data_IF_500828925186
#
_entry.id   IF_500828925186
#
_cell.length_a   1.000
_cell.length_b   1.000
_cell.length_c   1.000
_cell.angle_alpha   90.00
_cell.angle_beta   90.00
_cell.angle_gamma   90.00
#
_symmetry.space_group_name_H-M   'P 1'
#
loop_
_entity.id
_entity.type
_entity.pdbx_description
1 polymer ?
#
# COMPACT_ATOMS: atom_id res chain seq x y z
N UNK A 1 -6.84 9.63 -14.17
CA UNK A 1 -5.17 9.90 -12.99
C UNK A 1 -3.83 10.30 -13.37
N UNK A 2 -3.13 9.29 -14.45
CA UNK A 2 -2.06 9.33 -14.90
C UNK A 2 -1.13 11.07 -15.36
N UNK A 3 -2.40 11.28 -16.15
CA UNK A 3 -2.27 13.03 -16.49
C UNK A 3 -2.12 14.22 -15.50
N UNK A 4 -3.13 13.99 -14.68
CA UNK A 4 -3.21 15.04 -13.70
C UNK A 4 -2.20 14.48 -12.45
N UNK A 5 -1.74 13.62 -12.70
CA UNK A 5 -0.48 13.06 -11.33
C UNK A 5 1.03 13.56 -12.35
N UNK A 6 1.07 13.57 -13.51
CA UNK A 6 2.02 13.97 -14.18
C UNK A 6 2.71 15.75 -14.11
N UNK A 7 1.51 15.95 -14.05
CA UNK A 7 1.20 17.83 -13.93
C UNK A 7 1.47 17.96 -12.35
N UNK A 8 1.20 17.03 -11.41
CA UNK A 8 1.62 17.10 -10.10
C UNK A 8 2.85 16.90 -9.91
N UNK A 9 3.71 15.94 -10.56
CA UNK A 9 4.96 15.55 -10.47
C UNK A 9 5.99 16.70 -11.53
N UNK A 10 5.45 17.73 -12.35
CA UNK A 10 5.69 18.64 -12.83
C UNK A 10 6.44 19.80 -11.56
N UNK A 11 5.73 19.79 -10.83
CA UNK A 11 6.19 20.77 -9.30
C UNK A 11 7.34 20.51 -8.69
N UNK A 12 8.31 19.37 -9.37
CA UNK A 12 9.41 19.11 -8.52
C UNK A 12 10.21 20.14 -9.61
N UNK A 13 11.07 20.34 -8.04
CA UNK A 13 12.35 21.38 -8.73
C UNK A 13 13.62 20.70 -8.28
N UNK A 14 14.64 21.00 -9.63
CA UNK A 14 15.82 20.36 -9.71
C UNK A 14 16.85 20.61 -8.02
N UNK A 15 16.88 21.11 -7.54
CA UNK A 15 17.54 21.61 -6.18
C UNK A 15 17.31 19.61 -5.58
N UNK A 16 18.64 19.29 -5.10
CA UNK A 16 18.55 18.50 -4.19
C UNK A 16 18.60 18.65 -3.01
N UNK A 17 17.67 17.80 -2.07
CA UNK A 17 17.47 17.56 -0.55
C UNK A 17 18.29 16.38 0.04
N UNK A 18 19.43 16.39 0.48
CA UNK A 18 19.90 15.93 1.34
C UNK A 18 19.00 15.09 2.74
N UNK A 19 19.15 13.70 2.75
CA UNK A 19 18.36 13.28 3.88
C UNK A 19 18.92 12.24 4.38
N UNK A 20 19.43 12.17 5.44
CA UNK A 20 19.95 11.43 6.42
C UNK A 20 18.78 10.39 7.11
N UNK A 21 18.88 9.60 7.08
CA UNK A 21 17.29 8.25 7.46
C UNK A 21 17.94 7.24 8.55
N UNK A 22 17.45 7.18 9.33
CA UNK A 22 17.45 6.09 10.15
C UNK A 22 16.45 5.40 9.62
N UNK A 23 16.84 3.83 9.19
CA UNK A 23 15.88 3.15 8.98
C UNK A 23 15.04 2.94 10.04
N UNK A 24 15.47 2.51 11.21
CA UNK A 24 14.26 1.86 12.43
C UNK A 24 13.55 3.21 12.64
N UNK A 25 13.90 4.28 12.44
CA UNK A 25 13.06 5.69 12.49
C UNK A 25 12.39 6.38 11.50
N UNK A 26 11.98 5.85 10.37
CA UNK A 26 12.18 6.26 9.11
C UNK A 26 11.14 7.57 9.61
N UNK A 27 10.00 7.70 10.14
CA UNK A 27 8.90 8.55 10.10
C UNK A 27 9.57 9.49 11.23
N UNK A 28 10.53 9.48 11.73
CA UNK A 28 11.21 10.60 12.66
C UNK A 28 12.30 11.55 12.09
N UNK A 29 12.80 10.82 11.42
CA UNK A 29 13.51 11.45 10.07
C UNK A 29 13.05 12.22 9.58
N UNK A 30 12.51 11.31 8.52
CA UNK A 30 11.38 12.50 7.48
C UNK A 30 10.14 13.78 8.38
N UNK A 31 9.56 13.78 9.63
CA UNK A 31 9.36 15.21 10.24
C UNK A 31 10.58 15.94 10.85
N UNK A 32 11.78 15.17 11.40
CA UNK A 32 13.14 16.08 12.01
C UNK A 32 13.59 16.66 10.41
N UNK A 33 13.43 16.06 9.36
CA UNK A 33 13.67 16.64 8.13
C UNK A 33 13.27 17.83 8.01
N UNK A 34 11.56 17.72 7.73
CA UNK A 34 10.54 18.81 7.39
C UNK A 34 10.86 19.39 8.22
N UNK A 35 10.35 19.68 9.20
CA UNK A 35 10.78 20.22 10.80
C UNK A 35 11.81 21.56 10.76
N UNK A 36 12.89 20.64 10.84
CA UNK A 36 14.02 21.70 11.52
C UNK A 36 15.22 21.28 10.49
N UNK A 37 15.13 21.07 8.82
CA UNK A 37 15.94 20.98 7.77
C UNK A 37 16.06 22.66 7.45
N UNK A 38 17.32 23.49 7.40
CA UNK A 38 16.88 24.64 6.93
C UNK A 38 17.14 24.22 5.44
N UNK A 39 16.16 25.17 4.60
CA UNK A 39 16.16 24.97 3.10
C UNK A 39 15.17 23.79 2.52
N UNK A 40 14.77 23.01 3.56
CA UNK A 40 13.71 21.62 3.21
C UNK A 40 12.85 22.19 2.33
N UNK A 41 12.61 21.96 1.13
CA UNK A 41 11.31 21.61 0.25
C UNK A 41 10.77 20.67 -0.30
N UNK A 42 9.53 20.48 0.10
CA UNK A 42 8.91 19.41 -0.34
C UNK A 42 9.23 18.95 -2.18
N UNK A 43 9.60 19.87 -2.75
CA UNK A 43 9.66 20.00 -4.22
C UNK A 43 10.81 19.73 -4.75
N UNK A 44 11.53 20.09 -4.07
CA UNK A 44 13.44 19.48 -4.16
C UNK A 44 13.30 17.84 -4.38
N UNK A 45 14.38 17.57 -5.45
CA UNK A 45 14.67 16.08 -4.99
C UNK A 45 14.97 15.65 -4.27
N UNK A 46 15.28 14.45 -3.37
CA UNK A 46 15.22 14.34 -1.69
C UNK A 46 16.25 12.82 -2.36
N UNK A 47 17.74 13.48 -2.21
CA UNK A 47 19.07 12.05 -2.20
C UNK A 47 18.98 11.83 -0.52
N UNK A 48 18.75 10.09 -0.71
CA UNK A 48 17.83 9.36 0.45
C UNK A 48 19.37 8.84 0.96
N UNK A 49 20.11 9.06 2.47
CA UNK A 49 21.44 8.23 2.78
C UNK A 49 20.94 7.53 3.92
N UNK A 50 20.77 6.15 3.74
CA UNK A 50 20.50 5.41 4.99
C UNK A 50 21.65 5.94 6.29
N UNK A 51 21.73 6.16 7.66
CA UNK A 51 22.76 6.04 8.40
C UNK A 51 23.51 5.02 8.35
N UNK A 52 24.98 4.81 7.98
CA UNK A 52 25.84 3.77 8.38
C UNK A 52 25.66 2.38 6.98
N UNK A 53 24.70 3.24 6.11
CA UNK A 53 25.22 2.12 4.79
C UNK A 53 25.72 3.13 3.66
N UNK A 54 26.78 2.30 3.41
CA UNK A 54 27.33 2.84 1.41
C UNK A 54 26.73 2.85 0.54
N UNK A 55 25.35 3.23 0.32
CA UNK A 55 24.92 3.70 -1.16
C UNK A 55 25.21 4.97 -1.61
N UNK A 56 25.58 4.35 -3.25
CA UNK A 56 25.10 5.76 -3.80
C UNK A 56 23.52 5.63 -4.36
N UNK A 57 23.42 6.43 -4.41
CA UNK A 57 21.05 7.27 -4.69
C UNK A 57 21.44 7.15 -6.29
N UNK A 58 21.31 5.50 -7.17
CA UNK A 58 20.38 6.09 -7.96
C UNK A 58 19.14 5.81 -7.96
N UNK A 59 18.39 5.72 -7.61
CA UNK A 59 16.71 5.88 -7.26
C UNK A 59 16.04 4.66 -6.40
N UNK A 60 17.18 4.01 -5.75
CA UNK A 60 16.58 2.46 -5.19
C UNK A 60 16.40 3.29 -3.55
N UNK A 61 17.52 3.72 -2.88
CA UNK A 61 17.06 4.72 -1.65
C UNK A 61 16.24 5.48 -1.34
N UNK A 62 15.93 5.96 -2.18
CA UNK A 62 14.79 6.62 -2.60
C UNK A 62 13.17 6.12 -2.35
N UNK A 63 12.92 5.34 -3.04
CA UNK A 63 11.77 4.65 -3.12
C UNK A 63 11.79 3.48 -2.00
N UNK A 64 12.97 2.98 -1.60
CA UNK A 64 13.11 2.57 -0.27
C UNK A 64 12.10 3.17 0.90
N UNK A 65 12.83 4.24 1.15
CA UNK A 65 12.37 5.58 1.66
C UNK A 65 11.10 5.89 2.13
N UNK A 66 10.55 6.14 0.99
CA UNK A 66 9.40 6.27 0.44
C UNK A 66 7.90 5.25 0.63
N UNK A 67 8.19 3.97 0.55
CA UNK A 67 7.89 2.97 0.85
C UNK A 67 8.02 2.62 2.16
N UNK A 68 8.81 2.83 2.98
CA UNK A 68 8.99 2.31 4.44
C UNK A 68 8.01 3.79 5.53
N UNK A 69 8.51 4.77 4.72
CA UNK A 69 7.49 6.31 5.42
C UNK A 69 5.93 5.67 5.52
N UNK A 70 5.26 6.04 4.20
CA UNK A 70 4.00 5.52 4.18
C UNK A 70 3.70 4.18 4.77
N UNK A 71 4.63 3.20 4.61
CA UNK A 71 3.78 1.89 5.21
C UNK A 71 3.95 1.70 7.03
N UNK A 72 4.94 3.29 7.63
CA UNK A 72 4.80 3.22 9.26
C UNK A 72 3.95 3.65 9.38
N UNK A 73 3.14 4.71 8.59
CA UNK A 73 2.33 5.77 9.10
C UNK A 73 1.06 5.41 10.44
N UNK A 74 0.75 4.14 10.15
CA UNK A 74 0.09 3.64 11.41
C UNK A 74 0.98 3.69 12.38
N UNK A 75 1.86 3.63 12.51
CA UNK A 75 2.90 3.80 13.79
C UNK A 75 3.04 4.97 14.57
N UNK A 76 2.31 6.58 13.75
CA UNK A 76 2.22 7.48 14.61
C UNK A 76 0.86 7.44 15.64
N UNK A 77 -0.13 6.18 14.95
CA UNK A 77 -0.94 6.06 16.12
C UNK A 77 -2.18 7.32 15.43
N UNK A 78 -2.28 7.76 14.30
CA UNK A 78 -3.08 8.98 13.87
C UNK A 78 -4.20 7.51 12.94
N UNK A 79 -4.39 6.88 12.60
CA UNK A 79 -5.03 5.73 12.52
C UNK A 79 -5.45 4.31 13.09
N UNK A 80 -6.50 3.86 13.50
CA UNK A 80 -7.50 2.61 13.91
C UNK A 80 -8.09 2.14 12.89
N UNK A 81 -8.47 0.63 13.16
CA UNK A 81 -9.66 -0.23 12.19
C UNK A 81 -8.87 -1.20 11.74
N UNK A 82 -9.13 -1.98 10.60
CA UNK A 82 -8.21 -3.27 10.51
C UNK A 82 -7.00 -2.87 9.25
N UNK A 83 -5.99 -3.51 8.97
CA UNK A 83 -5.50 -3.37 7.97
C UNK A 83 -6.14 -3.30 6.78
N UNK A 84 -5.53 -2.53 6.17
CA UNK A 84 -5.87 -2.10 4.85
C UNK A 84 -7.63 -1.46 4.42
N UNK A 85 -7.94 -1.33 5.77
CA UNK A 85 -9.27 -0.53 5.83
C UNK A 85 -9.62 0.46 6.93
N UNK A 86 -8.41 1.30 7.30
CA UNK A 86 -8.05 1.82 8.20
C UNK A 86 -8.86 3.47 8.19
N UNK A 87 -9.40 3.97 9.39
CA UNK A 87 -9.69 5.10 9.59
C UNK A 87 -9.42 6.10 10.89
N UNK A 88 -9.14 7.28 10.55
CA UNK A 88 -8.43 8.21 11.65
C UNK A 88 -9.33 7.98 13.18
N UNK A 89 -8.03 7.56 14.10
CA UNK A 89 -8.27 8.02 15.48
C UNK A 89 -8.41 9.08 16.10
N UNK A 90 -9.16 9.22 16.84
CA UNK A 90 -9.75 10.69 17.74
C UNK A 90 -8.86 10.59 18.97
N UNK A 91 -7.71 11.52 18.53
CA UNK A 91 -6.71 11.93 19.55
C UNK A 91 -6.18 13.30 19.34
N UNK A 92 -6.74 14.28 20.64
CA UNK A 92 -6.27 15.64 20.76
C UNK A 92 -5.04 16.08 20.61
N UNK A 93 -4.14 15.29 21.32
CA UNK A 93 -2.89 15.09 22.01
C UNK A 93 -1.95 14.83 20.37
N UNK A 94 -2.60 14.05 19.30
CA UNK A 94 -1.78 13.93 18.13
C UNK A 94 -2.25 15.09 16.84
N UNK A 95 -3.34 15.27 16.93
CA UNK A 95 -4.06 16.69 16.59
C UNK A 95 -3.20 18.06 16.67
N UNK A 96 -2.76 18.31 17.93
CA UNK A 96 -2.24 19.43 18.35
C UNK A 96 -0.92 19.56 18.10
N UNK A 97 0.27 18.51 18.18
CA UNK A 97 1.42 17.95 17.38
C UNK A 97 1.21 18.41 15.88
N UNK A 98 0.17 18.40 15.13
CA UNK A 98 0.11 18.35 13.52
C UNK A 98 0.17 17.00 13.01
N UNK A 99 0.17 15.55 13.82
CA UNK A 99 0.60 14.32 13.40
C UNK A 99 -0.27 13.97 12.07
N UNK A 100 -1.96 14.48 11.93
CA UNK A 100 -2.42 13.89 11.06
C UNK A 100 -1.84 14.51 9.59
N UNK A 101 -1.97 16.19 10.09
CA UNK A 101 -1.10 16.62 8.84
C UNK A 101 0.29 16.50 7.69
N UNK A 102 0.99 15.70 9.22
CA UNK A 102 1.95 15.09 8.69
C UNK A 102 1.91 13.47 8.08
N UNK A 103 1.01 13.51 8.04
CA UNK A 103 0.69 11.84 7.43
C UNK A 103 0.37 12.70 6.11
N UNK A 104 -0.50 13.61 6.09
CA UNK A 104 -0.86 13.96 4.74
C UNK A 104 0.06 14.22 4.01
N UNK A 105 1.32 15.06 4.47
CA UNK A 105 2.45 15.79 3.87
C UNK A 105 2.99 14.54 3.34
N UNK A 106 3.46 13.48 4.23
CA UNK A 106 4.54 12.52 3.65
C UNK A 106 3.36 11.72 2.28
N UNK A 107 2.76 11.34 2.73
CA UNK A 107 1.86 10.46 1.26
C UNK A 107 1.84 11.67 0.64
N UNK A 108 1.55 12.65 0.11
CA UNK A 108 1.48 13.65 -0.92
C UNK A 108 3.04 13.74 -1.34
N UNK A 109 4.04 14.09 -0.48
CA UNK A 109 5.50 13.94 -0.76
C UNK A 109 5.99 12.49 -1.65
N UNK A 110 5.79 11.42 -0.99
CA UNK A 110 5.70 9.88 -1.58
C UNK A 110 5.00 10.21 -3.01
N UNK A 111 3.83 10.70 -3.36
CA UNK A 111 3.37 10.50 -4.47
C UNK A 111 3.84 11.56 -5.63
N UNK A 112 4.55 13.03 -5.22
CA UNK A 112 5.23 13.56 -5.70
C UNK A 112 6.47 13.53 -6.47
N UNK A 113 7.53 12.35 -5.61
CA UNK A 113 8.91 11.78 -6.40
C UNK A 113 8.34 10.79 -6.56
N UNK A 114 7.08 9.98 -7.18
CA UNK A 114 6.79 8.70 -7.75
C UNK A 114 7.40 7.94 -6.68
N UNK A 115 7.04 7.66 -5.56
CA UNK A 115 6.94 6.68 -4.72
C UNK A 115 5.36 6.29 -4.30
N UNK A 116 5.01 5.41 -2.97
CA UNK A 116 3.58 4.92 -3.20
C UNK A 116 2.96 6.19 -2.67
N UNK A 117 1.30 5.71 -2.48
CA UNK A 117 0.33 6.00 -2.45
C UNK A 117 0.11 5.66 -0.56
N UNK A 118 -0.61 5.65 0.14
CA UNK A 118 -1.33 5.16 1.55
C UNK A 118 -2.36 4.31 0.93
N UNK A 119 -2.81 3.49 0.42
CA UNK A 119 -3.80 2.47 -0.08
C UNK A 119 -4.28 1.78 1.23
N UNK A 120 -4.65 2.02 2.31
CA UNK A 120 -4.81 1.51 3.60
C UNK A 120 -6.11 2.81 4.27
N UNK A 121 -6.43 3.30 3.22
CA UNK A 121 -7.78 3.76 4.09
C UNK A 121 -9.33 3.03 4.28
N UNK A 122 -9.99 3.01 4.56
CA UNK A 122 -11.45 2.33 4.79
C UNK A 122 -12.14 3.12 3.45
N UNK A 123 -12.90 2.33 2.66
CA UNK A 123 -13.15 2.65 1.12
C UNK A 123 -14.68 3.57 1.41
N UNK A 124 -15.24 3.42 2.70
CA UNK A 124 -16.39 3.99 2.98
C UNK A 124 -15.99 6.01 3.58
N UNK A 125 -14.81 5.75 4.19
CA UNK A 125 -14.33 7.04 4.44
C UNK A 125 -13.23 8.24 3.63
N UNK A 126 -12.87 7.41 2.53
CA UNK A 126 -12.46 7.87 1.61
C UNK A 126 -13.69 8.27 0.68
N UNK A 127 -14.72 7.64 0.67
CA UNK A 127 -16.08 8.17 0.03
C UNK A 127 -16.91 10.01 0.87
N UNK A 128 -16.49 9.28 1.83
CA UNK A 128 -16.77 10.25 2.73
C UNK A 128 -15.92 11.88 2.54
N UNK A 129 -14.79 11.41 2.39
CA UNK A 129 -13.57 12.22 2.51
C UNK A 129 -13.83 12.96 1.02
N UNK A 130 -14.39 12.41 -0.01
CA UNK A 130 -14.46 13.04 -1.49
C UNK A 130 -15.85 13.78 -1.42
N UNK A 131 -16.73 14.14 -0.66
CA UNK A 131 -18.29 14.32 -0.36
C UNK A 131 -18.76 13.65 -1.09
N UNK A 132 -18.86 12.66 -1.10
CA UNK A 132 -20.21 11.40 -1.67
C UNK A 132 -20.71 10.53 -0.05
N UNK A 133 -21.84 10.34 -0.18
CA UNK A 133 -22.88 9.74 0.96
C UNK A 133 -23.04 8.34 0.67
N UNK A 134 -22.09 7.25 -0.15
CA UNK A 134 -22.61 6.48 -0.08
C UNK A 134 -22.18 5.76 1.00
N UNK A 135 -22.70 4.52 1.63
CA UNK A 135 -22.95 3.92 2.59
C UNK A 135 -22.93 2.14 2.19
N UNK A 136 -22.57 1.96 0.75
CA UNK A 136 -22.79 0.18 0.75
C UNK A 136 -21.32 -0.59 0.95
N UNK A 137 -20.48 0.05 1.32
CA UNK A 137 -18.57 -0.12 2.01
C UNK A 137 -18.89 -0.32 3.62
N UNK A 138 -20.02 0.41 4.29
CA UNK A 138 -20.18 0.27 5.22
C UNK A 138 -20.18 -1.46 5.74
N UNK A 139 -19.71 -1.95 7.08
CA UNK A 139 -19.83 -2.82 7.38
C UNK A 139 -19.39 -2.94 9.10
N UNK A 140 -20.36 -2.83 10.30
CA UNK A 140 -20.12 -3.03 11.48
C UNK A 140 -18.71 -4.04 12.05
N UNK A 141 -18.62 -4.74 11.41
CA UNK A 141 -17.73 -5.41 11.26
C UNK A 141 -16.32 -5.06 11.20
N UNK A 142 -15.96 -3.80 10.72
CA UNK A 142 -15.04 -2.95 10.77
C UNK A 142 -14.53 -2.31 11.63
N UNK A 143 -15.32 -1.91 12.84
CA UNK A 143 -15.08 -0.99 13.96
C UNK A 143 -14.45 -1.72 14.53
N UNK A 144 -13.04 -1.36 15.25
CA UNK A 144 -12.30 -2.29 15.97
C UNK A 144 -12.64 -1.70 17.71
N UNK A 145 -13.31 -0.71 18.03
CA UNK A 145 -13.54 -0.30 18.92
C UNK A 145 -14.55 -1.58 20.16
N UNK A 146 -14.06 -1.97 20.75
CA UNK A 146 -15.02 -2.91 21.44
C UNK A 146 -16.21 -2.88 22.01
N UNK A 147 -16.43 -1.43 22.69
CA UNK A 147 -17.41 -0.88 23.09
C UNK A 147 -18.54 -0.45 22.48
N UNK A 148 -17.64 0.65 21.62
CA UNK A 148 -18.56 0.73 20.07
C UNK A 148 -19.18 -0.35 19.08
N UNK A 149 -18.44 -1.54 19.01
CA UNK A 149 -18.93 -2.86 18.69
C UNK A 149 -20.30 -3.51 18.73
N UNK A 150 -19.83 -3.77 20.26
CA UNK A 150 -21.02 -4.36 21.51
C UNK A 150 -22.17 -3.47 21.43
N UNK A 151 -22.06 -2.12 21.23
CA UNK A 151 -23.60 -0.95 20.96
C UNK A 151 -24.14 -1.76 19.52
N UNK A 152 -23.45 -1.51 18.71
CA UNK A 152 -23.72 -1.83 17.51
C UNK A 152 -24.68 -3.04 17.16
N UNK A 153 -23.54 -3.99 17.57
CA UNK A 153 -23.92 -5.36 17.53
C UNK A 153 -25.84 -5.43 18.37
N UNK A 154 -25.66 -4.68 19.65
CA UNK A 154 -27.37 -4.87 20.48
C UNK A 154 -28.23 -3.86 19.41
N UNK A 155 -28.17 -3.64 18.56
CA UNK A 155 -28.78 -2.93 17.50
C UNK A 155 -28.98 -3.99 16.54
N UNK A 156 -27.94 -4.15 16.03
CA UNK A 156 -28.13 -4.76 14.78
C UNK A 156 -29.15 -6.58 14.50
N UNK A 157 -28.96 -6.53 16.43
CA UNK A 157 -29.10 -8.17 16.47
C UNK A 157 -30.23 -7.94 17.19
N UNK A 158 -31.41 -6.79 17.25
CA UNK A 158 -32.17 -6.61 17.94
C UNK A 158 -33.37 -7.24 16.43
N UNK A 159 -34.03 -8.12 17.13
CA UNK A 159 -34.85 -9.19 16.38
C UNK A 159 -36.73 -9.04 15.89
N UNK A 160 -37.03 -8.57 16.91
CA UNK A 160 -38.27 -8.65 17.20
C UNK A 160 -39.27 -6.72 18.04
N UNK A 161 -40.20 -6.31 18.27
CA UNK A 161 -40.42 -5.60 18.30
C UNK A 161 -41.04 -5.39 20.12
N UNK A 162 -40.37 -6.46 20.73
CA UNK A 162 -40.35 -6.91 22.44
C UNK A 162 -39.31 -6.52 22.99
N UNK A 163 -37.60 -6.61 22.04
CA UNK A 163 -36.49 -6.51 22.40
C UNK A 163 -36.10 -4.90 22.35
N UNK A 164 -37.31 -4.07 21.26
CA UNK A 164 -36.59 -2.62 21.11
C UNK A 164 -36.96 -1.96 22.03
N UNK A 165 -37.52 -2.09 23.00
CA UNK A 165 -37.81 -1.02 24.09
C UNK A 165 -36.10 -1.48 25.36
N UNK A 166 -35.85 -2.53 25.36
CA UNK A 166 -34.60 -3.19 26.12
C UNK A 166 -33.26 -2.52 25.69
N UNK A 167 -33.64 -2.68 23.81
CA UNK A 167 -32.22 -2.06 23.03
C UNK A 167 -32.25 -1.02 23.50
N UNK A 168 -33.37 -0.05 23.23
CA UNK A 168 -33.11 1.34 23.43
C UNK A 168 -32.67 1.66 24.82
N UNK A 169 -33.14 0.99 25.97
CA UNK A 169 -33.18 1.58 27.09
C UNK A 169 -31.44 1.69 27.20
N UNK A 170 -31.18 0.57 27.24
CA UNK A 170 -29.37 -0.08 26.90
C UNK A 170 -28.43 0.87 26.39
N UNK A 171 -28.77 1.34 25.25
CA UNK A 171 -27.70 2.39 23.90
C UNK A 171 -28.38 3.46 24.06
N UNK A 172 -29.44 3.92 24.15
CA UNK A 172 -30.39 5.07 23.36
C UNK A 172 -28.80 6.44 23.81
N UNK A 173 -28.67 6.81 25.55
CA UNK A 173 -28.38 7.91 25.43
C UNK A 173 -26.42 7.46 24.95
N UNK A 174 -26.16 6.32 25.07
CA UNK A 174 -24.58 6.41 24.20
C UNK A 174 -25.06 7.09 22.46
N UNK A 175 -26.03 6.51 21.95
CA UNK A 175 -26.36 6.86 20.45
C UNK A 175 -26.76 8.15 20.50
N UNK A 176 -27.44 8.36 21.47
CA UNK A 176 -27.38 10.45 21.57
C UNK A 176 -26.42 11.35 21.47
N UNK A 177 -26.05 10.76 22.77
CA UNK A 177 -24.54 11.44 22.64
C UNK A 177 -23.55 11.43 22.13
N UNK A 178 -24.25 10.23 20.87
CA UNK A 178 -23.12 10.02 19.55
C UNK A 178 -23.98 10.73 18.50
N UNK A 179 -24.73 11.57 18.69
CA UNK A 179 -25.61 12.04 17.67
C UNK A 179 -26.50 11.38 17.21
N UNK A 180 -27.01 10.60 17.38
CA UNK A 180 -27.93 9.81 16.61
C UNK A 180 -29.21 9.82 17.33
N UNK A 181 -30.09 11.20 17.88
CA UNK A 181 -31.60 11.23 18.91
C UNK A 181 -32.49 10.26 18.19
N UNK A 182 -32.53 9.63 17.04
CA UNK A 182 -33.22 9.05 16.05
C UNK A 182 -33.28 8.01 16.96
N UNK A 183 -32.10 7.70 17.71
CA UNK A 183 -32.10 5.70 18.54
C UNK A 183 -33.97 5.73 19.35
N UNK A 184 -34.24 7.02 20.12
CA UNK A 184 -35.38 6.41 20.78
C UNK A 184 -36.78 6.47 19.93
N UNK A 185 -36.98 6.49 18.97
CA UNK A 185 -37.90 6.85 18.18
C UNK A 185 -37.45 5.05 17.22
N UNK A 186 -36.61 4.36 17.25
CA UNK A 186 -36.07 3.36 16.84
C UNK A 186 -37.50 1.97 16.35
N UNK A 187 -37.38 2.05 15.26
CA UNK A 187 -38.64 0.77 14.87
C UNK A 187 -37.51 -0.40 14.03
N UNK A 188 -38.10 -1.56 14.18
CA UNK A 188 -37.41 -3.04 13.17
C UNK A 188 -37.15 -2.26 11.80
N UNK A 189 -38.18 -1.45 11.04
CA UNK A 189 -37.68 -0.73 9.69
C UNK A 189 -37.10 0.09 9.33
N UNK A 190 -36.12 1.07 10.45
CA UNK A 190 -35.51 1.77 10.27
C UNK A 190 -34.22 2.11 10.94
N UNK A 191 -34.38 0.44 11.69
CA UNK A 191 -32.65 -0.15 12.51
C UNK A 191 -31.49 0.13 11.68
N UNK A 192 -32.16 -0.34 10.45
CA UNK A 192 -30.35 -0.37 9.81
C UNK A 192 -29.93 1.40 9.25
N UNK A 193 -30.87 2.18 9.05
CA UNK A 193 -30.61 3.53 9.10
C UNK A 193 -29.55 4.09 10.76
N UNK A 194 -30.26 3.49 12.00
CA UNK A 194 -29.66 4.01 13.03
C UNK A 194 -28.09 3.49 13.16
N UNK A 195 -27.96 1.99 12.71
CA UNK A 195 -26.65 1.46 12.69
C UNK A 195 -25.72 2.41 11.34
N UNK A 196 -26.35 2.40 10.45
CA UNK A 196 -25.70 2.85 9.93
C UNK A 196 -24.88 4.80 9.48
N UNK A 197 -26.37 5.47 10.74
CA UNK A 197 -26.13 6.46 11.23
C UNK A 197 -24.92 6.74 12.21
N UNK A 198 -24.65 6.06 12.75
CA UNK A 198 -23.63 5.42 14.18
C UNK A 198 -22.14 5.67 13.58
N UNK A 199 -22.01 4.36 12.85
CA UNK A 199 -21.09 3.97 11.75
C UNK A 199 -20.58 5.64 11.20
N UNK A 200 -21.28 5.88 10.50
CA UNK A 200 -20.55 7.61 9.69
C UNK A 200 -20.21 8.07 10.78
N UNK A 201 -20.67 8.59 12.13
CA UNK A 201 -20.36 9.35 13.55
C UNK A 201 -19.31 8.74 13.45
N UNK A 202 -18.72 7.33 13.93
CA UNK A 202 -17.50 6.72 14.34
C UNK A 202 -16.50 6.69 13.26
N UNK A 203 -16.69 7.11 11.91
CA UNK A 203 -15.94 6.53 10.96
C UNK A 203 -15.20 7.86 10.42
N UNK A 204 -16.07 8.45 10.32
CA UNK A 204 -16.63 10.27 9.96
C UNK A 204 -16.58 11.44 10.64
N UNK A 205 -17.64 11.73 11.03
CA UNK A 205 -18.13 12.67 11.72
C UNK A 205 -17.26 12.76 13.11
N UNK A 206 -16.94 11.85 14.33
CA UNK A 206 -16.15 12.27 15.32
C UNK A 206 -14.62 12.03 14.87
N UNK A 207 -13.81 12.08 13.79
CA UNK A 207 -12.56 12.48 13.54
C UNK A 207 -12.61 13.69 12.44
N UNK A 208 -13.16 14.23 12.67
CA UNK A 208 -13.72 15.70 11.04
C UNK A 208 -12.27 16.45 11.50
N UNK A 209 -11.97 16.91 12.18
CA UNK A 209 -10.89 17.60 12.52
C UNK A 209 -9.58 16.92 11.85
N UNK A 210 -9.54 15.91 12.61
CA UNK A 210 -8.09 15.25 11.74
C UNK A 210 -8.28 14.55 10.91
N UNK A 211 -9.72 14.65 10.39
CA UNK A 211 -9.19 14.37 8.65
C UNK A 211 -9.21 16.11 7.87
N UNK A 212 -9.42 16.77 8.24
CA UNK A 212 -9.42 18.35 8.14
C UNK A 212 -7.89 18.69 8.31
N UNK A 213 -7.21 18.28 8.88
CA UNK A 213 -5.81 18.46 9.50
C UNK A 213 -5.01 17.48 7.94
N UNK A 214 -5.65 16.49 8.25
CA UNK A 214 -4.72 15.45 7.32
C UNK A 214 -5.10 16.41 5.59
N UNK A 215 -6.36 16.33 5.65
CA UNK A 215 -6.15 17.16 4.20
C UNK A 215 -5.67 18.00 4.19
N UNK A 216 -5.57 19.01 4.57
CA UNK A 216 -4.55 20.42 4.69
C UNK A 216 -2.93 19.63 4.92
N UNK A 217 -2.41 19.04 4.82
CA UNK A 217 -1.34 18.12 4.94
C UNK A 217 -0.95 17.97 3.46
N UNK A 218 -2.19 16.73 2.92
CA UNK A 218 -2.05 17.02 1.50
C UNK A 218 -2.28 18.00 0.60
N UNK A 219 -2.85 19.13 0.65
CA UNK A 219 -2.89 20.06 0.47
C UNK A 219 -1.81 20.92 0.26
N UNK A 220 -0.79 20.95 1.21
CA UNK A 220 0.64 21.65 1.50
C UNK A 220 1.22 21.38 0.36
N UNK A 221 1.65 20.62 -0.46
CA UNK A 221 2.02 19.94 -1.82
C UNK A 221 1.22 19.80 -2.75
N UNK A 222 1.52 20.98 -3.39
CA UNK A 222 0.60 21.43 -5.03
C UNK A 222 -0.73 20.99 -5.20
N UNK A 223 -1.07 21.28 -3.65
CA UNK A 223 -2.91 21.29 -3.97
C UNK A 223 -3.35 19.58 -4.14
N UNK A 224 -2.61 18.61 -3.71
CA UNK A 224 -2.95 17.62 -3.99
C UNK A 224 -4.33 16.69 -4.07
N UNK A 225 -4.80 17.56 -2.31
CA UNK A 225 -6.49 16.79 -2.24
C UNK A 225 -7.58 17.29 -3.22
N UNK A 226 -7.36 18.73 -3.95
CA UNK A 226 -8.18 19.51 -3.84
C UNK A 226 -8.11 18.30 -5.78
N UNK A 227 -6.94 17.83 -5.97
CA UNK A 227 -6.63 17.30 -7.47
C UNK A 227 -7.72 16.15 -7.30
N UNK A 228 -7.57 15.20 -6.56
CA UNK A 228 -8.46 14.03 -6.08
C UNK A 228 -9.27 13.88 -6.27
N UNK A 229 -9.94 15.57 -5.46
CA UNK A 229 -11.57 15.87 -5.16
C UNK A 229 -11.97 15.94 -5.94
N UNK A 230 -11.67 16.49 -7.01
CA UNK A 230 -12.20 16.86 -8.47
C UNK A 230 -12.56 15.25 -9.47
N UNK A 231 -11.67 14.92 -9.40
CA UNK A 231 -11.73 13.34 -10.18
C UNK A 231 -11.26 12.64 -8.71
N UNK A 232 -12.23 11.46 -8.35
CA UNK A 232 -11.94 11.19 -7.15
C UNK A 232 -11.46 9.93 -7.51
N UNK A 233 -12.58 8.94 -8.33
CA UNK A 233 -12.49 7.48 -8.50
C UNK A 233 -11.20 6.65 -9.22
N UNK A 234 -10.73 7.70 -10.26
CA UNK A 234 -9.33 6.92 -10.56
C UNK A 234 -8.49 7.42 -9.68
N UNK A 235 -7.99 8.03 -8.84
CA UNK A 235 -7.38 8.60 -7.37
C UNK A 235 -7.49 7.46 -6.76
N UNK A 236 -8.32 6.70 -6.54
CA UNK A 236 -9.10 5.86 -5.16
C UNK A 236 -7.85 4.99 -4.96
N UNK A 237 -7.23 4.43 -6.19
CA UNK A 237 -6.50 3.42 -5.74
C UNK A 237 -5.07 3.67 -5.09
N UNK A 238 -4.23 5.31 -4.74
CA UNK A 238 -3.93 5.77 -3.92
C UNK A 238 -3.68 5.58 -2.54
N UNK A 239 -5.27 5.54 -2.23
CA UNK A 239 -5.40 5.91 -0.69
C UNK A 239 -6.34 4.30 -0.01
N UNK A 240 -7.34 3.87 -1.12
CA UNK A 240 -8.13 2.84 -0.84
C UNK A 240 -7.25 1.52 -1.27
N UNK A 241 -6.85 1.06 -0.43
CA UNK A 241 -6.57 -0.84 -1.34
C UNK A 241 -7.58 -1.29 -2.35
N UNK A 242 -7.38 -1.51 -3.16
CA UNK A 242 -7.82 -2.38 -4.71
C UNK A 242 -8.05 -3.78 -3.92
N UNK A 243 -9.26 -4.02 -4.26
CA UNK A 243 -9.71 -5.68 -3.92
C UNK A 243 -9.02 -6.29 -5.55
N UNK A 244 -8.56 -5.98 -5.95
CA UNK A 244 -7.98 -6.35 -7.31
C UNK A 244 -7.03 -6.60 -7.52
N UNK A 245 -6.41 -7.58 -7.57
CA UNK A 245 -5.00 -8.05 -7.16
C UNK A 245 -4.23 -8.21 -8.28
N UNK A 246 -3.06 -7.79 -8.34
CA UNK A 246 -2.17 -7.93 -9.84
C UNK A 246 -2.69 -9.47 -10.70
N UNK A 247 -2.84 -9.21 -11.68
CA UNK A 247 -3.86 -10.69 -12.49
C UNK A 247 -2.34 -10.87 -14.06
N UNK A 248 -2.11 -12.77 -13.82
CA UNK A 248 -1.23 -13.20 -14.78
C UNK A 248 -1.43 -12.22 -16.19
N UNK A 249 -2.54 -11.76 -16.87
CA UNK A 249 -1.82 -11.05 -18.16
C UNK A 249 -1.55 -9.52 -18.03
N UNK A 250 -1.82 -8.55 -16.36
CA UNK A 250 -1.06 -7.61 -16.27
C UNK A 250 0.30 -7.95 -16.19
N UNK A 251 0.60 -8.67 -14.95
CA UNK A 251 1.95 -9.04 -14.93
C UNK A 251 2.77 -9.35 -16.04
N UNK A 252 2.28 -10.11 -16.83
CA UNK A 252 2.96 -10.32 -18.04
C UNK A 252 3.53 -8.97 -19.27
N UNK A 253 2.49 -8.29 -18.91
CA UNK A 253 2.91 -6.95 -20.07
C UNK A 253 3.64 -5.93 -19.48
N UNK A 254 4.16 -6.18 -17.91
CA UNK A 254 5.27 -5.42 -17.13
C UNK A 254 6.88 -5.94 -17.98
N UNK A 255 6.67 -6.87 -18.78
CA UNK A 255 8.06 -7.12 -19.18
C UNK A 255 8.62 -7.52 -20.55
N UNK A 256 9.60 -7.29 -21.01
CA UNK A 256 10.06 -7.23 -22.39
C UNK A 256 11.23 -8.54 -22.51
N UNK A 257 11.08 -9.07 -22.97
CA UNK A 257 12.13 -10.01 -23.56
C UNK A 257 13.05 -9.97 -24.59
N UNK A 258 14.04 -9.67 -23.98
CA UNK A 258 15.68 -9.41 -24.92
C UNK A 258 16.41 -10.65 -25.72
N UNK A 259 15.84 -11.01 -26.54
CA UNK A 259 16.63 -12.24 -27.25
C UNK A 259 17.58 -11.80 -27.98
N UNK A 260 18.69 -13.27 -28.28
CA UNK A 260 19.51 -13.62 -28.82
C UNK A 260 19.58 -13.31 -30.28
N UNK A 261 20.48 -12.40 -30.94
CA UNK A 261 20.71 -12.83 -32.14
C UNK A 261 20.89 -14.44 -32.69
N UNK A 262 21.51 -14.65 -31.92
CA UNK A 262 21.86 -16.02 -32.57
C UNK A 262 20.65 -16.82 -32.50
N UNK A 263 20.48 -17.78 -33.25
CA UNK A 263 18.94 -18.15 -33.39
C UNK A 263 19.17 -19.66 -32.71
N UNK A 264 20.41 -20.30 -32.71
CA UNK A 264 20.73 -21.30 -31.87
C UNK A 264 20.59 -21.07 -29.83
N UNK A 265 20.80 -19.91 -29.67
CA UNK A 265 20.03 -19.46 -28.07
C UNK A 265 18.63 -19.31 -28.32
N UNK A 266 17.88 -18.71 -29.53
CA UNK A 266 16.71 -18.93 -29.52
C UNK A 266 15.59 -19.61 -28.95
N UNK A 267 15.83 -20.83 -29.33
CA UNK A 267 15.06 -22.15 -28.92
C UNK A 267 15.40 -22.78 -27.25
N UNK A 268 16.28 -22.27 -26.51
CA UNK A 268 16.63 -21.93 -25.27
C UNK A 268 15.99 -21.20 -24.32
N UNK A 269 16.49 -19.59 -25.07
CA UNK A 269 15.59 -18.81 -24.63
C UNK A 269 14.10 -18.66 -24.30
N UNK A 270 13.46 -19.20 -25.78
CA UNK A 270 11.52 -19.62 -25.99
C UNK A 270 11.59 -21.08 -24.75
N UNK A 271 12.41 -21.83 -24.36
CA UNK A 271 12.00 -22.99 -23.07
C UNK A 271 11.75 -22.65 -21.87
N UNK A 272 12.81 -21.38 -22.10
CA UNK A 272 13.01 -20.38 -20.36
C UNK A 272 12.33 -19.27 -20.27
N UNK A 273 11.58 -18.85 -21.28
CA UNK A 273 9.90 -18.05 -21.42
C UNK A 273 8.93 -19.15 -21.07
N UNK A 274 8.71 -20.14 -21.59
CA UNK A 274 7.51 -20.96 -21.29
C UNK A 274 7.57 -21.00 -20.09
N UNK A 275 8.60 -21.68 -19.22
CA UNK A 275 9.04 -21.64 -17.65
C UNK A 275 8.45 -21.18 -16.76
N UNK A 276 9.27 -19.42 -17.55
CA UNK A 276 8.71 -18.12 -17.28
C UNK A 276 7.54 -18.14 -16.92
N UNK A 277 6.40 -18.17 -17.57
CA UNK A 277 5.06 -17.66 -17.88
C UNK A 277 4.46 -18.98 -17.13
N UNK A 278 4.55 -19.55 -17.00
CA UNK A 278 4.53 -20.95 -16.57
C UNK A 278 3.98 -20.57 -14.77
N UNK A 279 5.74 -19.99 -14.47
CA UNK A 279 6.47 -19.66 -13.00
C UNK A 279 5.21 -18.56 -12.78
N UNK A 280 5.03 -17.58 -13.35
CA UNK A 280 4.11 -16.33 -13.02
C UNK A 280 2.51 -17.21 -12.71
N UNK A 281 1.90 -17.81 -13.74
CA UNK A 281 0.75 -18.36 -13.71
C UNK A 281 0.66 -19.27 -12.45
N UNK A 282 1.42 -19.68 -11.73
CA UNK A 282 1.24 -21.00 -10.78
C UNK A 282 1.06 -20.00 -9.63
N UNK A 283 1.82 -18.55 -9.31
CA UNK A 283 2.08 -17.61 -8.66
C UNK A 283 0.49 -17.28 -8.71
N UNK A 284 0.08 -16.79 -9.49
CA UNK A 284 -1.13 -16.11 -9.85
C UNK A 284 -2.41 -16.76 -9.18
N UNK A 285 -2.15 -18.12 -9.23
CA UNK A 285 -3.04 -19.64 -8.70
C UNK A 285 -2.73 -19.66 -7.18
N UNK A 286 -1.93 -19.06 -6.61
CA UNK A 286 -1.27 -19.34 -5.05
C UNK A 286 -0.64 -20.99 -5.08
N UNK A 287 0.20 -21.35 -6.44
CA UNK A 287 0.84 -22.79 -6.42
C UNK A 287 2.19 -23.10 -6.23
N UNK A 288 2.42 -21.46 -6.41
CA UNK A 288 4.12 -21.64 -5.70
C UNK A 288 4.36 -21.48 -4.56
N UNK A 289 5.07 -22.36 -3.66
CA UNK A 289 5.02 -22.47 -2.51
C UNK A 289 6.51 -23.67 -2.40
N UNK A 290 7.74 -23.23 -1.32
CA UNK A 290 8.81 -24.05 -0.88
C UNK A 290 8.91 -24.24 0.46
N UNK A 291 8.61 -25.24 1.18
CA UNK A 291 9.80 -25.01 2.69
C UNK A 291 11.37 -24.43 2.56
N UNK A 292 11.50 -23.61 2.91
CA UNK A 292 12.68 -23.26 3.59
C UNK A 292 13.21 -22.95 5.05
N UNK A 293 14.67 -23.57 5.60
CA UNK A 293 15.12 -24.18 6.45
C UNK A 293 15.35 -22.63 6.72
N UNK A 294 14.99 -21.94 7.87
CA UNK A 294 15.63 -20.66 8.59
C UNK A 294 17.09 -21.21 9.54
N UNK A 295 17.57 -20.28 9.73
CA UNK A 295 19.03 -20.49 10.65
C UNK A 295 18.85 -21.08 11.93
N UNK A 296 18.11 -21.11 12.56
CA UNK A 296 17.18 -21.40 13.75
C UNK A 296 17.03 -22.63 13.94
N UNK A 297 17.65 -22.92 12.80
CA UNK A 297 16.41 -24.56 12.35
C UNK A 297 15.07 -25.13 11.89
N UNK A 298 14.24 -24.28 12.45
CA UNK A 298 12.71 -23.80 12.11
C UNK A 298 12.58 -24.30 10.27
N UNK A 299 11.73 -24.53 9.95
CA UNK A 299 11.11 -24.59 8.58
C UNK A 299 9.94 -23.99 8.52
N UNK A 300 10.30 -22.58 7.58
CA UNK A 300 8.74 -21.82 7.05
C UNK A 300 8.40 -22.77 5.85
N UNK A 301 7.00 -22.36 5.34
CA UNK A 301 6.77 -22.19 3.79
C UNK A 301 6.59 -21.04 3.16
N UNK A 302 7.39 -21.04 2.55
CA UNK A 302 7.64 -19.47 1.85
C UNK A 302 6.46 -19.44 0.65
N UNK A 303 5.83 -18.48 0.54
CA UNK A 303 4.71 -18.64 -0.66
C UNK A 303 4.88 -17.64 -1.53
N UNK A 304 4.80 -17.82 -2.77
CA UNK A 304 5.41 -16.89 -3.73
C UNK A 304 3.95 -16.57 -4.58
N UNK A 305 3.55 -15.06 -3.86
CA UNK A 305 2.19 -14.41 -4.72
C UNK A 305 2.84 -13.45 -6.09
N UNK A 306 2.39 -12.83 -6.79
CA UNK A 306 2.86 -11.81 -7.71
C UNK A 306 3.43 -10.71 -7.27
N UNK A 307 3.01 -10.21 -6.52
CA UNK A 307 3.98 -9.22 -5.71
C UNK A 307 4.91 -9.50 -5.03
N UNK A 308 5.54 -10.38 -5.08
CA UNK A 308 6.93 -10.79 -4.45
C UNK A 308 7.58 -10.80 -5.42
N UNK A 309 6.95 -11.56 -7.07
CA UNK A 309 7.74 -10.90 -8.22
C UNK A 309 8.15 -10.13 -8.76
N UNK A 310 7.06 -9.02 -8.75
CA UNK A 310 7.14 -7.43 -8.43
C UNK A 310 8.20 -7.26 -8.05
N UNK A 311 8.33 -7.19 -6.41
CA UNK A 311 8.56 -6.62 -5.61
C UNK A 311 10.94 -7.39 -6.10
N UNK A 312 10.65 -8.51 -6.56
CA UNK A 312 12.18 -8.98 -6.91
C UNK A 312 12.43 -8.17 -8.24
N UNK A 313 11.88 -8.18 -9.02
CA UNK A 313 12.40 -7.29 -10.47
C UNK A 313 12.35 -6.00 -10.33
N UNK A 314 11.59 -5.44 -9.26
CA UNK A 314 11.17 -3.62 -9.47
C UNK A 314 11.94 -3.13 -8.29
N UNK A 315 11.77 -3.49 -7.18
CA UNK A 315 11.40 -3.39 -5.93
C UNK A 315 10.23 -2.70 -5.59
N UNK A 316 9.13 -2.70 -6.14
CA UNK A 316 7.91 -2.36 -5.97
C UNK A 316 7.13 -3.33 -5.65
N UNK A 317 6.51 -2.82 -4.17
CA UNK A 317 5.31 -4.56 -4.15
C UNK A 317 3.75 -4.03 -4.31
N UNK A 318 3.79 -3.20 -5.33
CA UNK A 318 2.66 -2.62 -6.51
C UNK A 318 3.33 -2.10 -7.77
N UNK A 319 2.68 -1.95 -8.94
CA UNK A 319 2.47 -1.02 -9.48
C UNK A 319 2.73 0.43 -9.59
N UNK A 320 3.48 1.25 -9.36
CA UNK A 320 3.11 2.59 -8.96
C UNK A 320 2.29 3.52 -9.84
N UNK A 321 1.85 4.54 -9.33
CA UNK A 321 0.53 5.38 -10.13
C UNK A 321 0.82 5.59 -11.63
N UNK A 322 2.13 5.86 -11.80
CA UNK A 322 2.21 6.12 -13.19
C UNK A 322 2.53 4.87 -14.10
N UNK A 323 2.88 3.91 -13.37
CA UNK A 323 3.59 2.84 -14.28
C UNK A 323 4.78 2.69 -13.80
N UNK A 324 5.59 1.97 -14.36
CA UNK A 324 7.02 2.27 -14.63
C UNK A 324 7.27 2.98 -15.95
N UNK A 325 8.96 3.62 -15.76
CA UNK A 325 9.46 4.42 -16.88
C UNK A 325 9.71 3.67 -18.21
N UNK A 326 10.23 1.80 -17.82
CA UNK A 326 9.79 1.37 -19.26
C UNK A 326 9.18 0.00 -18.58
N UNK A 327 9.33 -1.26 -19.35
CA UNK A 327 9.46 -2.28 -18.94
C UNK A 327 10.13 -3.04 -18.79
N UNK A 328 9.91 -4.00 -17.74
CA UNK A 328 11.26 -4.90 -16.93
C UNK A 328 12.08 -5.42 -18.71
N UNK A 329 13.15 -5.70 -18.83
CA UNK A 329 13.69 -6.14 -19.54
C UNK A 329 14.11 -7.29 -19.29
N UNK A 330 14.00 -8.51 -19.77
CA UNK A 330 14.25 -9.86 -19.61
C UNK A 330 15.93 -10.23 -20.67
N UNK A 331 16.53 -10.55 -19.72
CA UNK A 331 17.70 -11.05 -20.69
C UNK A 331 18.18 -12.08 -20.12
N UNK A 332 19.25 -13.18 -21.02
CA UNK A 332 19.42 -14.30 -21.18
C UNK A 332 20.77 -14.56 -20.94
N UNK A 333 21.25 -15.39 -19.58
CA UNK A 333 22.38 -15.79 -19.96
C UNK A 333 22.88 -17.36 -20.21
N UNK A 334 23.63 -17.49 -20.36
CA UNK A 334 24.56 -18.91 -20.48
C UNK A 334 24.69 -19.81 -19.58
N UNK A 335 23.86 -21.01 -19.46
CA UNK A 335 24.32 -21.90 -17.48
C UNK A 335 26.08 -22.18 -17.80
N UNK A 336 26.50 -22.15 -16.30
CA UNK A 336 27.79 -22.63 -16.26
C UNK A 336 27.90 -23.74 -15.85
N UNK A 337 28.53 -24.78 -16.27
CA UNK A 337 29.07 -26.05 -15.46
C UNK A 337 28.92 -26.16 -14.31
N UNK A 338 28.33 -26.44 -13.54
CA UNK A 338 28.73 -26.12 -11.74
C UNK A 338 28.78 -25.22 -10.84
N UNK A 339 28.11 -23.88 -11.21
CA UNK A 339 27.23 -22.66 -11.10
C UNK A 339 25.65 -23.21 -10.91
N UNK A 340 25.31 -23.20 -9.94
CA UNK A 340 23.42 -22.98 -9.70
C UNK A 340 23.45 -21.45 -10.84
N UNK A 341 22.23 -21.65 -11.74
CA UNK A 341 22.11 -20.99 -12.59
C UNK A 341 21.25 -20.08 -12.15
N UNK A 342 21.22 -18.97 -10.51
CA UNK A 342 19.62 -18.30 -10.27
C UNK A 342 19.93 -17.26 -10.82
N UNK A 343 18.53 -17.19 -11.41
CA UNK A 343 17.97 -15.96 -11.36
C UNK A 343 18.67 -14.48 -10.55
N UNK A 344 18.62 -13.07 -11.49
CA UNK A 344 19.28 -11.94 -10.19
C UNK A 344 18.26 -10.92 -11.43
N UNK A 345 17.97 -9.75 -10.38
CA UNK A 345 17.12 -8.56 -11.00
C UNK A 345 17.98 -7.53 -10.56
N UNK A 346 17.89 -6.52 -11.69
CA UNK A 346 18.29 -5.34 -11.08
C UNK A 346 17.48 -3.91 -10.89
N UNK A 347 16.91 -3.77 -9.85
CA UNK A 347 15.67 -3.11 -9.95
C UNK A 347 15.74 -1.56 -10.19
N UNK A 348 17.19 -1.13 -10.16
CA UNK A 348 17.32 0.45 -10.48
C UNK A 348 17.33 0.01 -12.48
N UNK A 349 18.19 -0.71 -13.01
CA UNK A 349 17.86 -0.68 -14.31
C UNK A 349 16.57 -1.29 -14.78
N UNK A 350 15.65 -1.93 -14.06
CA UNK A 350 14.41 -2.98 -14.43
C UNK A 350 15.16 -3.61 -15.18
N UNK A 351 15.74 -4.98 -15.02
CA UNK A 351 16.42 -6.13 -15.57
C UNK A 351 16.08 -6.91 -14.99
N UNK A 352 15.84 -8.02 -15.62
CA UNK A 352 15.86 -9.75 -14.63
C UNK A 352 16.61 -10.12 -16.14
N UNK A 353 17.32 -11.35 -15.59
CA UNK A 353 18.40 -11.86 -16.06
C UNK A 353 17.89 -13.67 -15.45
N UNK A 354 17.86 -14.43 -16.59
CA UNK A 354 17.19 -15.73 -16.65
C UNK A 354 18.40 -16.47 -17.10
N UNK A 355 18.60 -17.69 -16.67
CA UNK A 355 19.07 -18.46 -17.24
C UNK A 355 18.66 -19.10 -18.72
N UNK A 356 19.58 -19.24 -19.64
CA UNK A 356 18.91 -20.23 -21.09
C UNK A 356 19.01 -21.81 -21.00
N UNK A 357 17.35 -22.66 -21.37
CA UNK A 357 17.62 -23.47 -21.78
C UNK A 357 16.87 -24.29 -20.11
N UNK A 358 15.33 -23.24 -19.81
CA UNK A 358 15.05 -23.89 -18.63
C UNK A 358 13.92 -24.61 -19.23
N UNK A 359 13.98 -25.82 -20.17
CA UNK A 359 12.59 -26.58 -20.35
C UNK A 359 11.88 -27.22 -19.07
N UNK A 360 12.34 -27.23 -17.97
CA UNK A 360 11.30 -28.24 -16.89
C UNK A 360 11.09 -27.03 -15.89
N UNK A 361 9.45 -26.21 -16.34
CA UNK A 361 8.90 -25.61 -15.42
C UNK A 361 9.08 -25.50 -14.08
N UNK A 362 9.11 -27.34 -13.51
CA UNK A 362 9.29 -26.98 -11.85
C UNK A 362 10.89 -26.81 -11.30
N UNK A 363 11.47 -27.33 -11.73
CA UNK A 363 13.12 -26.72 -11.57
C UNK A 363 12.99 -24.94 -11.54
N UNK A 364 12.76 -24.62 -12.57
CA UNK A 364 12.70 -23.31 -13.34
C UNK A 364 11.85 -22.40 -11.76
N UNK A 365 10.69 -23.01 -11.31
CA UNK A 365 9.58 -22.44 -10.29
C UNK A 365 10.82 -22.27 -8.90
N UNK A 366 11.16 -23.70 -8.70
CA UNK A 366 12.02 -23.78 -7.30
C UNK A 366 13.28 -22.80 -7.43
N UNK A 367 14.31 -22.33 -9.15
CA UNK A 367 15.07 -21.46 -8.55
C UNK A 367 14.40 -20.23 -8.86
N UNK A 368 13.65 -19.75 -9.28
CA UNK A 368 12.73 -18.29 -9.10
C UNK A 368 12.03 -18.54 -7.51
N UNK A 369 11.86 -19.21 -7.22
CA UNK A 369 11.57 -18.87 -4.95
C UNK A 369 12.69 -18.92 -4.71
N UNK A 370 13.47 -19.83 -4.90
CA UNK A 370 15.04 -19.32 -3.96
C UNK A 370 15.94 -18.22 -4.31
N UNK A 371 15.56 -17.46 -5.93
CA UNK A 371 16.46 -16.39 -5.53
C UNK A 371 15.06 -14.96 -5.46
N UNK A 372 13.98 -15.40 -5.06
CA UNK A 372 13.12 -14.70 -4.37
C UNK A 372 13.66 -14.44 -2.96
N UNK A 373 12.94 -15.43 -2.37
CA UNK A 373 13.93 -15.72 -0.65
C UNK A 373 15.13 -15.17 -0.11
N UNK A 374 16.50 -15.45 -1.30
CA UNK A 374 17.43 -14.75 -0.97
C UNK A 374 17.42 -13.64 -1.18
N UNK A 375 17.28 -12.61 -1.82
CA UNK A 375 16.86 -11.42 -2.03
C UNK A 375 16.72 -10.13 -1.16
N UNK A 376 16.73 -9.46 -0.94
CA UNK A 376 17.05 -8.54 0.37
C UNK A 376 15.53 -8.19 0.35
N UNK A 377 14.50 -7.94 1.09
CA UNK A 377 13.40 -7.64 1.00
C UNK A 377 12.29 -8.77 1.21
N UNK A 378 12.65 -9.79 0.98
CA UNK A 378 11.72 -10.81 1.28
C UNK A 378 10.97 -10.93 2.37
N UNK A 379 9.90 -11.35 3.03
CA UNK A 379 9.44 -11.69 4.20
C UNK A 379 8.95 -10.14 4.92
N UNK A 380 9.43 -8.81 4.57
CA UNK A 380 9.21 -7.25 5.16
C UNK A 380 7.76 -6.96 4.70
N UNK A 381 6.95 -7.79 5.21
CA UNK A 381 5.22 -7.55 5.39
C UNK A 381 5.06 -6.27 6.38
#
# INVERSE_FOLDING_TARGET
MQEKLRVFQSLQEDQKIDLVVRRKRVLKSAADAINNQLGFSFYGVPVITFSGEDAVDLGGPKREFFTMATQQLPQLGVFEGKQNRMYFSHEIALLEKGLYRLAGQIIAWSILHGGPGFPALHPFLYSMMCGSNNTDTLCISDITDPDVLDYLQKIENCSSDEQLTETVDLVGDWAANNGCTGIYGMKMNNKDEIVKTLCKQHIYYRCKSEIDDFQQGLNSIGDFWNMVKEDSAPFKCLLVQSDNELTFPEMKKLFHMRWSENSALVDKEEDTVYSWEQFIRKSSNGECSQVIKLDDGTTETAKIALHHILRFCTGADAIPPLGFDKQVDIHFFSVTPGVKPLPTASTCGLELHLPRGMDEADEFTKMMIEAIVCSPGYGKT
#
